data_IF_365855422900
#
_entry.id   IF_365855422900
#
_cell.length_a   1.000
_cell.length_b   1.000
_cell.length_c   1.000
_cell.angle_alpha   90.00
_cell.angle_beta   90.00
_cell.angle_gamma   90.00
#
_symmetry.space_group_name_H-M   'P 1'
#
loop_
_entity.id
_entity.type
_entity.pdbx_description
1 polymer ?
#
# COMPACT_ATOMS: atom_id res chain seq x y z
N UNK A 1 22.88 -14.00 -9.05
CA UNK A 1 21.68 -13.20 -9.35
C UNK A 1 21.74 -12.30 -10.28
N UNK A 2 21.49 -12.36 -10.97
CA UNK A 2 21.49 -10.78 -12.12
C UNK A 2 19.79 -9.76 -11.93
N UNK A 3 19.91 -8.62 -11.93
CA UNK A 3 18.61 -8.02 -11.47
C UNK A 3 19.06 -6.50 -11.93
N UNK A 4 17.55 -5.86 -12.95
CA UNK A 4 17.38 -4.88 -12.91
C UNK A 4 16.87 -3.66 -12.21
N UNK A 5 18.01 -2.49 -12.08
CA UNK A 5 17.55 -1.58 -10.98
C UNK A 5 16.93 -0.62 -11.64
N UNK A 6 15.49 -0.12 -11.33
CA UNK A 6 14.13 0.89 -11.81
C UNK A 6 15.43 2.65 -11.81
N UNK A 7 14.81 3.65 -12.17
CA UNK A 7 15.39 4.40 -11.73
C UNK A 7 16.83 5.07 -12.09
N UNK A 8 18.01 3.92 -11.53
CA UNK A 8 18.95 3.82 -11.91
C UNK A 8 19.21 3.11 -13.27
N UNK A 9 18.38 2.40 -13.80
CA UNK A 9 18.71 2.15 -15.07
C UNK A 9 19.73 1.07 -15.48
N UNK A 10 20.46 0.35 -14.33
CA UNK A 10 21.02 -0.54 -14.56
C UNK A 10 21.28 -2.24 -14.13
N UNK A 11 21.93 -2.96 -14.64
CA UNK A 11 21.97 -4.05 -14.37
C UNK A 11 22.93 -4.01 -13.21
N UNK A 12 22.54 -4.83 -11.62
CA UNK A 12 23.27 -5.30 -11.03
C UNK A 12 23.45 -6.85 -10.93
N UNK A 13 24.49 -7.47 -9.88
CA UNK A 13 24.44 -8.89 -9.54
C UNK A 13 24.68 -8.74 -8.14
N UNK A 14 24.30 -9.80 -7.60
CA UNK A 14 24.37 -10.21 -5.91
C UNK A 14 24.29 -11.80 -5.66
N UNK A 15 24.83 -12.30 -4.64
CA UNK A 15 25.13 -13.58 -4.34
C UNK A 15 23.50 -14.12 -3.58
N UNK A 16 23.00 -12.53 -2.84
CA UNK A 16 22.23 -13.07 -1.98
C UNK A 16 20.82 -12.24 -2.50
N UNK A 17 18.95 -12.21 -1.77
CA UNK A 17 18.48 -11.82 -2.13
C UNK A 17 17.73 -11.42 -0.49
N UNK A 18 17.60 -10.38 -0.12
CA UNK A 18 17.78 -9.51 -0.85
C UNK A 18 19.30 -8.73 -0.63
N UNK A 19 20.35 -8.20 -1.37
CA UNK A 19 21.44 -7.62 -1.80
C UNK A 19 22.13 -7.68 0.04
N UNK A 20 23.39 -8.07 -0.39
CA UNK A 20 24.33 -8.16 1.08
C UNK A 20 24.29 -6.84 1.25
N UNK A 21 24.29 -5.53 0.61
CA UNK A 21 24.90 -4.76 0.65
C UNK A 21 22.79 -3.44 1.59
N UNK A 22 22.28 -4.44 1.43
CA UNK A 22 21.36 -3.93 2.07
C UNK A 22 20.72 -3.89 3.91
N UNK A 23 19.88 -3.26 3.98
CA UNK A 23 19.43 -2.81 5.54
C UNK A 23 17.63 -3.49 5.29
N UNK A 24 17.33 -3.89 6.48
CA UNK A 24 15.59 -3.35 6.60
C UNK A 24 15.45 -2.28 7.23
N UNK A 25 14.52 -1.75 6.90
CA UNK A 25 13.61 -0.76 6.76
C UNK A 25 12.20 -0.65 7.06
N UNK A 26 12.17 0.60 7.31
CA UNK A 26 10.55 1.22 7.69
C UNK A 26 10.26 2.09 7.22
N UNK A 27 9.11 2.36 6.32
CA UNK A 27 8.41 3.39 6.79
C UNK A 27 6.88 4.02 7.52
N UNK A 28 7.11 4.26 8.30
CA UNK A 28 5.36 4.22 9.22
C UNK A 28 4.25 5.75 8.81
N UNK A 29 3.20 4.77 8.54
CA UNK A 29 1.87 5.95 8.49
C UNK A 29 1.82 6.55 9.97
N UNK A 30 1.20 7.72 9.04
CA UNK A 30 0.98 9.22 10.30
C UNK A 30 -0.17 9.66 9.67
N UNK A 31 -1.64 10.30 10.48
CA UNK A 31 -2.54 10.83 9.67
C UNK A 31 -2.16 11.69 9.13
N UNK A 32 -3.13 12.45 8.22
CA UNK A 32 -3.14 13.72 7.53
C UNK A 32 -3.20 15.36 8.68
N UNK A 33 -4.17 15.20 9.67
CA UNK A 33 -4.07 16.11 10.60
C UNK A 33 -2.83 16.25 11.00
N UNK A 34 -1.82 15.46 11.50
CA UNK A 34 -0.66 15.79 11.87
C UNK A 34 0.07 16.23 10.89
N UNK A 35 0.10 15.93 9.51
CA UNK A 35 0.67 16.47 8.57
C UNK A 35 0.74 17.88 8.00
N UNK A 36 -0.86 18.68 8.27
CA UNK A 36 -1.31 19.90 8.31
C UNK A 36 -0.47 21.21 8.78
N UNK A 37 0.12 20.82 9.73
CA UNK A 37 0.86 21.48 10.31
C UNK A 37 2.28 22.29 9.96
N UNK A 38 2.62 21.41 8.54
CA UNK A 38 4.04 22.21 7.71
C UNK A 38 3.38 22.39 6.82
N UNK A 39 4.12 23.44 6.36
CA UNK A 39 3.86 23.91 4.51
C UNK A 39 3.93 23.66 3.70
N UNK A 40 3.34 21.99 3.43
CA UNK A 40 3.73 21.42 1.97
C UNK A 40 2.28 21.22 1.77
N UNK A 41 2.01 21.18 0.28
CA UNK A 41 0.77 20.86 -0.14
C UNK A 41 1.40 19.06 0.12
N UNK A 42 -0.27 18.89 0.86
CA UNK A 42 -0.57 17.53 1.67
C UNK A 42 -1.13 16.97 -0.02
N UNK A 43 -0.78 16.16 -0.96
CA UNK A 43 -1.11 15.73 -1.58
C UNK A 43 -1.37 14.21 -1.20
N UNK A 44 -1.90 14.06 -0.57
CA UNK A 44 -2.24 12.66 0.14
C UNK A 44 -2.92 12.53 1.81
N UNK A 45 -3.61 11.70 2.38
CA UNK A 45 -4.63 11.80 3.50
C UNK A 45 -4.03 11.57 4.56
N UNK A 46 -2.95 11.04 4.52
CA UNK A 46 -1.39 11.17 5.15
C UNK A 46 -0.44 10.84 4.89
N UNK A 47 0.82 10.53 5.75
CA UNK A 47 2.07 10.71 6.23
C UNK A 47 2.94 9.77 5.86
N UNK A 48 3.99 9.22 5.58
CA UNK A 48 4.91 8.06 5.52
C UNK A 48 6.54 8.43 6.31
N UNK A 49 6.60 8.36 7.22
CA UNK A 49 7.64 8.89 8.33
C UNK A 49 8.59 7.97 8.67
N UNK A 50 9.79 8.05 8.82
CA UNK A 50 11.04 7.12 8.75
C UNK A 50 10.95 6.70 10.83
N UNK A 51 9.72 7.17 11.07
CA UNK A 51 9.81 6.80 12.59
C UNK A 51 8.30 6.87 12.90
N UNK A 52 7.87 6.05 13.77
CA UNK A 52 6.43 5.63 14.29
C UNK A 52 6.54 7.26 14.89
N UNK A 53 4.77 7.54 14.63
CA UNK A 53 4.45 8.91 15.51
C UNK A 53 3.85 8.08 17.67
N UNK A 54 4.35 8.83 18.48
CA UNK A 54 3.97 8.50 19.45
C UNK A 54 2.33 8.43 19.65
N UNK A 55 2.11 9.64 18.65
CA UNK A 55 0.56 9.90 18.29
C UNK A 55 -0.25 8.85 17.67
N UNK A 56 -1.54 8.68 18.26
CA UNK A 56 -2.38 7.57 17.81
C UNK A 56 -3.18 8.09 16.95
N UNK A 57 -3.99 7.08 16.06
CA UNK A 57 -4.82 7.51 15.47
C UNK A 57 -5.72 6.88 14.23
N UNK A 58 -6.32 7.20 13.25
CA UNK A 58 -7.04 6.56 12.51
C UNK A 58 -7.15 7.26 10.83
N UNK A 59 -7.23 6.77 9.90
CA UNK A 59 -7.75 7.32 8.97
C UNK A 59 -8.85 6.29 8.25
N UNK A 60 -9.75 6.70 7.66
CA UNK A 60 -10.71 5.79 7.63
C UNK A 60 -11.67 6.14 5.49
N UNK A 61 -11.72 5.60 4.95
CA UNK A 61 -12.71 5.35 3.64
C UNK A 61 -13.69 4.22 4.04
N UNK A 62 -15.12 4.47 3.44
CA UNK A 62 -15.77 3.31 2.80
C UNK A 62 -15.72 2.78 1.43
N UNK A 63 -15.81 1.42 1.59
CA UNK A 63 -15.59 0.62 0.08
C UNK A 63 -17.22 0.07 -0.30
N UNK A 64 -17.29 0.50 -1.47
CA UNK A 64 -18.59 0.13 -1.88
C UNK A 64 -18.19 -0.70 -2.80
N UNK A 65 -18.90 -1.93 -2.69
CA UNK A 65 -18.41 -3.21 -3.92
C UNK A 65 -18.88 -2.78 -5.27
N UNK A 66 -20.16 -2.09 -5.22
CA UNK A 66 -20.77 -1.92 -7.04
C UNK A 66 -20.26 -0.45 -7.21
N UNK A 67 -18.90 0.11 -6.48
CA UNK A 67 -18.27 0.85 -7.28
C UNK A 67 -16.71 1.01 -7.11
N UNK A 68 -15.90 -0.61 -7.24
CA UNK A 68 -14.83 -0.44 -6.99
C UNK A 68 -13.51 0.67 -7.93
N UNK A 69 -12.53 0.74 -6.98
CA UNK A 69 -11.64 1.26 -7.81
C UNK A 69 -11.07 0.25 -8.84
N UNK A 70 -10.76 0.80 -9.52
CA UNK A 70 -9.89 0.13 -11.41
C UNK A 70 -8.36 -0.08 -10.79
N UNK A 71 -8.17 -1.47 -11.08
CA UNK A 71 -6.38 -1.52 -11.38
C UNK A 71 -6.62 -1.39 -12.99
N UNK A 72 -5.19 -0.42 -13.20
CA UNK A 72 -5.13 -0.31 -14.77
C UNK A 72 -4.78 -0.94 -15.56
N UNK A 73 -3.74 -2.29 -15.27
CA UNK A 73 -3.51 -3.56 -16.01
C UNK A 73 -4.62 -4.19 -16.03
N UNK A 74 -5.07 -4.37 -17.09
CA UNK A 74 -6.27 -5.58 -17.56
C UNK A 74 -5.62 -7.12 -17.59
N UNK A 75 -5.60 -8.20 -17.00
CA UNK A 75 -4.70 -9.24 -17.26
C UNK A 75 -5.44 -10.12 -18.25
N UNK A 76 -6.49 -9.29 -18.56
CA UNK A 76 -7.16 -10.29 -20.01
C UNK A 76 -6.14 -10.57 -21.33
N UNK A 77 -6.11 -9.68 -21.88
CA UNK A 77 -4.77 -9.69 -22.77
C UNK A 77 -3.25 -8.67 -23.55
N UNK A 78 -3.70 -7.01 -22.62
CA UNK A 78 -2.78 -6.31 -22.59
C UNK A 78 -1.76 -6.02 -21.83
N UNK A 79 -0.94 -6.43 -21.59
CA UNK A 79 0.36 -6.17 -20.31
C UNK A 79 0.74 -5.19 -21.11
N UNK A 80 0.35 -4.59 -21.90
CA UNK A 80 1.45 -3.42 -22.74
C UNK A 80 1.35 -2.00 -22.11
N UNK A 81 0.24 -1.65 -21.40
CA UNK A 81 0.14 -0.13 -20.86
C UNK A 81 1.69 0.04 -19.65
N UNK A 82 2.42 0.11 -19.86
CA UNK A 82 3.65 0.48 -18.83
C UNK A 82 4.07 1.75 -19.36
N UNK A 83 4.34 2.87 -18.11
CA UNK A 83 4.25 2.77 -16.87
C UNK A 83 2.95 2.68 -16.45
N UNK A 84 2.24 2.41 -15.05
CA UNK A 84 0.75 2.22 -15.15
C UNK A 84 1.07 3.65 -13.87
N UNK A 85 0.76 4.95 -14.33
CA UNK A 85 0.16 6.06 -14.12
C UNK A 85 -1.29 6.54 -13.21
N UNK A 86 -1.18 6.05 -11.43
CA UNK A 86 -2.08 6.10 -11.14
C UNK A 86 -2.72 8.00 -10.58
N UNK A 87 -1.88 8.82 -10.73
CA UNK A 87 -1.93 9.72 -10.24
C UNK A 87 -3.70 10.35 -10.38
N UNK A 88 -4.21 10.06 -11.04
CA UNK A 88 -6.15 10.19 -11.26
C UNK A 88 -6.79 9.38 -10.02
N UNK A 89 -6.68 7.91 -10.41
CA UNK A 89 -7.28 6.84 -9.44
C UNK A 89 -7.14 7.09 -7.89
N UNK A 90 -5.95 7.84 -7.72
CA UNK A 90 -5.59 8.18 -5.90
C UNK A 90 -6.51 9.01 -5.40
N UNK A 91 -6.94 10.21 -6.75
CA UNK A 91 -8.17 11.21 -6.00
C UNK A 91 -9.66 10.52 -5.24
N UNK A 92 -9.44 9.32 -5.24
CA UNK A 92 -11.03 8.62 -4.95
C UNK A 92 -10.90 8.92 -3.66
N UNK A 93 -12.06 8.98 -3.17
CA UNK A 93 -12.41 8.64 -1.68
C UNK A 93 -11.81 7.61 -1.11
N UNK A 94 -12.02 6.45 -1.68
CA UNK A 94 -11.79 4.79 -1.12
C UNK A 94 -10.48 4.65 -1.03
N UNK A 95 -9.92 5.61 -1.63
CA UNK A 95 -8.34 5.30 -2.00
C UNK A 95 -7.80 6.36 -0.65
N UNK A 96 -7.17 5.43 0.08
CA UNK A 96 -6.10 6.46 1.38
C UNK A 96 -4.96 6.29 0.72
N UNK A 97 -4.34 7.34 0.38
CA UNK A 97 -2.95 7.89 0.33
C UNK A 97 -1.49 8.20 1.19
N UNK A 98 -0.79 7.57 1.92
CA UNK A 98 0.04 8.36 2.46
C UNK A 98 1.52 8.47 1.91
N UNK A 99 2.59 9.37 1.79
CA UNK A 99 3.55 9.99 1.10
C UNK A 99 4.46 10.35 1.57
N UNK A 100 5.59 10.51 1.68
CA UNK A 100 6.75 10.74 2.23
C UNK A 100 7.23 11.94 1.68
N UNK A 101 7.73 12.90 2.44
CA UNK A 101 8.24 14.42 1.94
C UNK A 101 9.04 14.38 0.72
N UNK A 102 9.51 15.03 0.25
CA UNK A 102 10.44 15.09 -1.10
C UNK A 102 11.91 14.36 -0.42
N UNK A 103 12.25 13.29 -1.09
CA UNK A 103 13.41 12.68 -0.97
C UNK A 103 14.65 13.80 -1.19
N UNK A 104 15.37 13.99 -0.15
CA UNK A 104 17.00 15.07 0.23
C UNK A 104 17.68 14.21 -0.25
N UNK A 105 17.87 12.84 -1.11
CA UNK A 105 18.92 12.24 -1.68
C UNK A 105 17.94 11.12 -2.05
N UNK A 106 18.17 10.13 -2.99
CA UNK A 106 18.05 9.13 -3.44
C UNK A 106 17.84 7.95 -2.46
N UNK A 107 16.83 7.26 -2.41
CA UNK A 107 16.79 5.77 -1.64
C UNK A 107 16.33 4.74 -2.89
N UNK A 108 17.41 3.54 -2.77
CA UNK A 108 17.44 2.46 -3.43
C UNK A 108 16.47 1.83 -2.78
N UNK A 109 15.93 0.52 -3.03
CA UNK A 109 14.92 -0.15 -2.41
C UNK A 109 15.20 -1.70 -3.30
N UNK A 110 15.61 -2.50 -2.65
CA UNK A 110 15.93 -4.15 -3.31
C UNK A 110 15.32 -5.29 -2.50
N UNK A 111 14.65 -5.60 -2.90
CA UNK A 111 14.06 -7.32 -2.13
C UNK A 111 12.42 -7.13 -1.73
N UNK A 112 12.35 -7.87 -1.19
CA UNK A 112 10.75 -7.83 -0.89
C UNK A 112 10.47 -7.30 -0.24
N UNK A 113 8.94 -6.30 -0.28
CA UNK A 113 8.33 -5.37 0.45
C UNK A 113 7.16 -6.35 1.18
N UNK A 114 7.03 -5.38 2.07
CA UNK A 114 5.51 -6.06 3.18
C UNK A 114 5.13 -4.77 3.51
N UNK A 115 3.46 -4.43 3.50
CA UNK A 115 3.05 -3.41 4.35
C UNK A 115 1.95 -4.37 5.87
N UNK A 116 2.38 -3.71 6.46
CA UNK A 116 1.74 -4.10 7.50
C UNK A 116 0.54 -3.01 8.50
N UNK A 117 -0.62 -3.38 8.19
CA UNK A 117 -1.50 -2.46 8.56
C UNK A 117 -2.27 -3.11 10.27
N UNK A 118 -2.64 -2.36 10.60
CA UNK A 118 -3.56 -2.10 12.02
C UNK A 118 -5.10 -2.06 11.23
N UNK A 119 -5.45 -2.68 11.37
CA UNK A 119 -7.00 -2.27 10.46
C UNK A 119 -8.31 -2.54 11.56
N UNK A 120 -9.31 -1.83 11.18
CA UNK A 120 -11.01 -2.25 11.94
C UNK A 120 -11.73 -2.08 11.11
N UNK A 121 -12.77 -2.77 11.30
CA UNK A 121 -13.96 -2.51 9.85
C UNK A 121 -15.41 -2.97 10.53
N UNK A 122 -16.62 -2.00 9.94
CA UNK A 122 -17.76 -2.86 10.37
C UNK A 122 -18.48 -3.73 10.08
N UNK A 123 -17.57 -4.89 9.01
CA UNK A 123 -17.50 -6.05 8.38
C UNK A 123 -16.82 -7.38 8.87
N UNK A 124 -17.84 -8.64 8.74
CA UNK A 124 -16.71 -9.42 8.92
C UNK A 124 -15.89 -10.18 8.13
N UNK A 125 -15.62 -9.41 6.86
CA UNK A 125 -14.51 -10.01 5.73
C UNK A 125 -14.33 -8.74 4.85
N UNK A 126 -13.54 -8.29 4.43
CA UNK A 126 -12.80 -7.70 3.02
C UNK A 126 -11.99 -7.15 2.42
N UNK A 127 -11.21 -6.80 1.12
CA UNK A 127 -10.10 -7.24 1.15
C UNK A 127 -9.07 -5.31 1.08
N UNK A 128 -7.86 -6.28 1.58
CA UNK A 128 -6.67 -4.95 2.05
C UNK A 128 -6.03 -5.21 0.20
N UNK A 129 -6.19 -3.82 -0.40
CA UNK A 129 -5.47 -3.89 -1.65
C UNK A 129 -4.25 -2.44 -1.74
N UNK A 130 -2.78 -2.86 -1.53
CA UNK A 130 -1.76 -2.11 -1.04
C UNK A 130 -1.22 -1.73 -2.55
N UNK A 131 -0.79 -0.59 -2.64
CA UNK A 131 0.42 -0.16 -3.94
C UNK A 131 1.14 0.80 -3.75
N UNK A 132 2.50 0.96 -4.14
CA UNK A 132 3.95 1.43 -3.77
C UNK A 132 3.64 2.11 -5.18
N UNK A 133 4.44 3.58 -5.19
CA UNK A 133 4.17 4.18 -6.06
C UNK A 133 5.31 4.93 -5.44
N UNK A 134 6.32 5.80 -7.24
CA UNK A 134 7.03 6.44 -7.09
C UNK A 134 6.36 7.98 -7.90
N UNK A 135 6.32 8.86 -7.13
CA UNK A 135 5.78 9.98 -7.12
C UNK A 135 6.87 10.89 -7.23
N UNK A 136 6.75 11.17 -8.71
CA UNK A 136 7.82 12.22 -9.68
C UNK A 136 7.75 13.68 -8.66
N UNK A 137 8.51 14.31 -9.08
CA UNK A 137 8.46 16.21 -9.18
C UNK A 137 7.18 16.74 -9.27
N UNK A 138 6.57 16.53 -10.44
CA UNK A 138 5.46 16.77 -11.35
C UNK A 138 4.66 16.57 -10.71
N UNK A 139 4.05 15.28 -9.97
CA UNK A 139 3.14 14.32 -9.13
C UNK A 139 2.62 13.46 -9.23
N UNK A 140 3.80 13.08 -10.91
CA UNK A 140 2.87 11.81 -11.28
C UNK A 140 3.31 10.43 -10.67
N UNK A 141 2.37 9.69 -10.48
CA UNK A 141 2.44 8.76 -9.37
C UNK A 141 2.59 7.45 -10.37
N UNK A 142 3.81 6.63 -10.64
CA UNK A 142 3.71 5.40 -11.30
C UNK A 142 3.90 4.17 -10.22
N UNK A 143 3.43 3.08 -10.48
CA UNK A 143 3.11 1.72 -9.48
C UNK A 143 4.04 1.26 -9.88
N UNK A 144 4.96 0.89 -8.75
CA UNK A 144 6.17 -0.38 -8.79
C UNK A 144 6.09 -1.50 -8.00
N UNK A 145 5.18 -1.36 -7.09
CA UNK A 145 4.72 -3.01 -6.38
C UNK A 145 3.15 -2.79 -6.31
N UNK A 146 2.29 -4.16 -5.56
CA UNK A 146 0.85 -3.96 -5.32
C UNK A 146 1.27 -5.35 -4.41
N UNK A 147 0.03 -5.55 -3.61
CA UNK A 147 -0.48 -6.92 -2.91
C UNK A 147 -1.78 -6.92 -2.38
N UNK A 148 -2.38 -7.69 -2.14
CA UNK A 148 -3.87 -7.92 -1.93
C UNK A 148 -3.77 -9.35 -0.66
N UNK A 149 -4.60 -8.55 0.11
CA UNK A 149 -4.97 -9.85 1.33
C UNK A 149 -6.49 -10.20 2.00
N UNK A 150 -7.33 -11.24 1.66
CA UNK A 150 -8.54 -10.90 2.17
C UNK A 150 -8.14 -10.76 3.96
N UNK A 151 -8.72 -9.76 4.71
CA UNK A 151 -8.67 -10.10 5.91
C UNK A 151 -9.39 -11.46 6.81
N UNK A 152 -10.27 -11.91 6.17
CA UNK A 152 -10.23 -13.68 6.76
C UNK A 152 -8.96 -14.65 6.89
N UNK A 153 -8.36 -14.31 5.77
CA UNK A 153 -7.13 -14.87 5.56
C UNK A 153 -5.79 -14.30 6.10
N UNK A 154 -5.83 -13.16 7.08
CA UNK A 154 -4.10 -12.86 7.52
C UNK A 154 -3.39 -13.79 8.45
N UNK A 155 -4.00 -14.77 8.99
CA UNK A 155 -3.35 -15.78 9.72
C UNK A 155 -3.04 -16.83 9.04
N UNK A 156 -3.20 -17.30 7.40
CA UNK A 156 -3.36 -18.25 7.08
C UNK A 156 -4.82 -18.67 5.87
N UNK A 157 -3.84 -19.65 5.03
CA UNK A 157 -5.17 -19.81 3.87
C UNK A 157 -5.91 -20.60 4.40
N UNK A 158 -5.70 -21.47 5.09
CA UNK A 158 -6.41 -22.71 5.35
C UNK A 158 -7.69 -22.86 6.20
N UNK A 159 -7.81 -21.69 6.76
CA UNK A 159 -8.85 -21.73 7.83
C UNK A 159 -9.49 -20.42 7.54
N UNK A 160 -10.67 -19.64 7.36
CA UNK A 160 -10.80 -18.17 7.43
C UNK A 160 -10.92 -17.94 8.57
N UNK A 161 -10.81 -16.85 9.33
CA UNK A 161 -10.98 -16.23 10.67
C UNK A 161 -11.35 -14.95 10.15
N UNK A 162 -12.73 -14.82 10.56
CA UNK A 162 -13.70 -13.52 10.24
C UNK A 162 -13.51 -12.14 11.41
N UNK A 163 -13.70 -10.89 10.74
CA UNK A 163 -13.17 -10.18 11.85
C UNK A 163 -14.41 -9.97 12.70
N UNK A 164 -14.36 -8.93 13.79
CA UNK A 164 -15.14 -8.24 14.67
C UNK A 164 -15.71 -7.29 14.61
N UNK A 165 -16.43 -6.50 14.29
CA UNK A 165 -16.69 -5.05 14.46
C UNK A 165 -16.10 -4.06 15.63
N UNK A 166 -15.21 -3.80 15.06
CA UNK A 166 -15.16 -2.39 15.44
C UNK A 166 -13.04 -2.92 16.66
N UNK A 167 -12.81 -4.10 16.30
CA UNK A 167 -11.98 -4.76 16.94
C UNK A 167 -10.99 -4.72 16.00
N UNK A 168 -9.51 -4.23 16.33
CA UNK A 168 -8.26 -4.19 15.37
C UNK A 168 -7.51 -4.93 15.04
N UNK A 169 -7.05 -5.66 14.29
CA UNK A 169 -6.64 -6.67 13.73
C UNK A 169 -4.83 -6.04 12.82
N UNK A 170 -4.05 -6.79 13.49
CA UNK A 170 -2.65 -6.54 12.44
C UNK A 170 -2.84 -7.54 11.36
N UNK A 171 -2.40 -7.16 9.78
CA UNK A 171 -2.92 -7.52 9.02
C UNK A 171 -1.41 -7.31 7.73
N UNK A 172 -0.39 -8.42 7.37
CA UNK A 172 0.55 -8.41 6.99
C UNK A 172 0.13 -8.60 5.28
N UNK A 173 0.59 -7.92 4.24
CA UNK A 173 0.22 -8.03 3.19
C UNK A 173 1.82 -7.91 2.41
N UNK A 174 2.24 -8.85 1.66
CA UNK A 174 3.23 -9.29 0.44
C UNK A 174 2.63 -8.80 -0.42
N UNK A 175 3.89 -7.71 -1.44
CA UNK A 175 4.00 -7.38 -2.59
C UNK A 175 5.03 -7.80 -3.51
N UNK A 176 4.63 -7.20 -4.46
CA UNK A 176 5.63 -7.97 -5.47
C UNK A 176 7.29 -7.71 -5.18
N UNK A 177 8.33 -8.04 -5.45
CA UNK A 177 9.50 -7.61 -5.14
C UNK A 177 9.71 -6.41 -6.43
N UNK A 178 10.94 -5.95 -5.50
CA UNK A 178 11.48 -4.26 -7.05
C UNK A 178 12.96 -4.41 -6.42
N UNK A 179 13.61 -3.42 -7.41
CA UNK A 179 14.27 -2.95 -7.28
C UNK A 179 14.22 -1.78 -8.33
N UNK A 180 14.34 -0.93 -7.60
CA UNK A 180 14.28 0.83 -7.55
C UNK A 180 14.80 1.92 -6.87
N UNK A 181 15.72 2.43 -7.70
CA UNK A 181 16.07 4.10 -6.86
C UNK A 181 15.00 5.34 -7.21
N UNK A 182 14.12 5.23 -5.94
CA UNK A 182 13.75 6.64 -5.71
C UNK A 182 14.58 7.94 -5.82
N UNK A 183 14.05 8.72 -7.24
CA UNK A 183 15.35 9.88 -6.97
C UNK A 183 15.09 11.00 -5.94
N UNK A 184 16.02 11.50 -6.15
CA UNK A 184 15.88 12.67 -5.20
C UNK A 184 15.02 13.90 -5.52
N UNK A 185 14.00 14.67 -4.80
CA UNK A 185 12.77 15.25 -5.06
C UNK A 185 11.65 14.58 -5.65
N UNK A 186 11.56 13.38 -5.72
CA UNK A 186 10.47 12.33 -5.75
C UNK A 186 10.17 11.82 -4.67
N UNK A 187 9.24 11.32 -3.88
CA UNK A 187 8.04 10.77 -3.11
C UNK A 187 8.00 9.32 -3.51
N UNK A 188 8.02 8.64 -2.20
CA UNK A 188 7.66 7.53 -1.96
C UNK A 188 5.79 7.17 -1.46
N UNK A 189 5.28 7.03 -2.08
CA UNK A 189 3.76 6.76 -1.77
C UNK A 189 2.94 5.22 -1.56
N UNK A 190 2.82 4.86 -0.33
CA UNK A 190 1.55 3.49 -0.34
C UNK A 190 0.54 4.39 -0.53
N UNK A 191 -0.48 3.53 -1.36
CA UNK A 191 -2.05 3.79 -1.07
C UNK A 191 -2.49 2.16 -0.66
N UNK A 192 -4.02 2.50 0.11
CA UNK A 192 -4.73 1.09 0.42
C UNK A 192 -5.79 1.54 -0.14
N UNK A 193 -6.67 0.25 -0.47
CA UNK A 193 -7.67 0.16 -0.63
C UNK A 193 -8.39 -0.70 -0.26
N UNK A 194 -9.98 -1.46 -0.68
CA UNK A 194 -10.50 -2.73 -0.93
C UNK A 194 -10.76 -3.61 -2.01
N UNK A 195 -10.43 -2.99 -3.32
CA UNK A 195 -10.50 -3.34 -4.59
C UNK A 195 -9.40 -3.15 -5.98
N UNK A 196 -9.80 -3.96 -6.37
CA UNK A 196 -9.31 -3.62 -7.67
C UNK A 196 -9.68 -3.71 -8.96
N UNK A 197 -10.72 -3.71 -9.33
CA UNK A 197 -10.97 -3.95 -10.70
C UNK A 197 -10.16 -4.46 -12.13
N UNK A 198 -10.92 -5.36 -12.80
CA UNK A 198 -10.00 -6.10 -13.59
C UNK A 198 -8.40 -6.82 -13.16
N UNK A 199 -8.26 -7.07 -11.55
CA UNK A 199 -7.42 -7.67 -11.09
C UNK A 199 -7.84 -8.73 -10.37
N UNK A 200 -9.05 -8.40 -9.33
CA UNK A 200 -9.50 -8.84 -8.51
C UNK A 200 -11.01 -9.16 -8.13
N UNK A 201 -11.54 -10.06 -7.55
CA UNK A 201 -13.22 -9.89 -7.69
C UNK A 201 -13.41 -9.04 -6.45
N UNK A 202 -14.37 -7.67 -6.25
CA UNK A 202 -15.01 -7.51 -5.55
C UNK A 202 -15.25 -8.18 -4.39
N UNK A 203 -15.03 -7.86 -3.35
CA UNK A 203 -15.53 -8.90 -1.97
C UNK A 203 -16.68 -7.99 -1.62
N UNK A 204 -17.66 -8.74 -1.21
CA UNK A 204 -18.69 -8.49 -0.81
C UNK A 204 -19.11 -7.94 0.39
N UNK A 205 -18.00 -7.61 1.15
CA UNK A 205 -18.10 -7.34 2.98
C UNK A 205 -19.29 -8.23 3.66
N UNK A 206 -18.86 -9.26 3.24
CA UNK A 206 -19.96 -10.76 3.96
C UNK A 206 -18.88 -11.90 4.01
N UNK A 207 -19.26 -12.86 5.01
CA UNK A 207 -18.53 -14.27 5.23
C UNK A 207 -18.47 -14.83 3.86
N UNK A 208 -19.63 -15.02 2.77
CA UNK A 208 -19.99 -15.48 1.58
C UNK A 208 -18.11 -15.19 0.49
N UNK A 209 -18.23 -13.64 0.68
CA UNK A 209 -16.68 -12.95 -0.37
C UNK A 209 -17.47 -12.81 -1.21
N UNK A 210 -16.80 -13.00 -2.67
CA UNK A 210 -17.18 -12.61 -4.01
C UNK A 210 -18.17 -13.47 -4.11
N UNK A 211 -18.51 -14.48 -4.04
CA UNK A 211 -19.72 -15.34 -4.30
C UNK A 211 -20.99 -14.83 -3.64
N UNK A 212 -21.36 -13.71 -2.90
CA UNK A 212 -22.34 -13.25 -1.95
C UNK A 212 -23.12 -13.02 -3.29
N UNK A 213 -24.87 -13.68 -3.19
CA UNK A 213 -25.50 -12.08 -3.92
C UNK A 213 -26.00 -11.06 -3.18
N UNK A 214 -25.26 -11.06 -1.95
CA UNK A 214 -25.56 -9.30 -1.30
C UNK A 214 -24.43 -8.91 -1.12
N UNK A 215 -24.05 -7.50 -1.45
CA UNK A 215 -23.17 -6.69 -1.28
C UNK A 215 -23.26 -5.75 0.04
N UNK A 216 -22.83 -5.15 1.09
CA UNK A 216 -22.96 -3.96 1.64
C UNK A 216 -21.67 -3.52 1.89
N UNK A 217 -21.84 -2.01 1.83
CA UNK A 217 -20.71 -1.03 1.73
C UNK A 217 -20.29 -1.50 3.58
N UNK A 218 -18.81 -1.13 3.21
CA UNK A 218 -18.10 -1.69 4.25
C UNK A 218 -17.10 0.06 4.95
N UNK A 219 -16.90 0.63 6.04
CA UNK A 219 -16.48 1.26 6.75
C UNK A 219 -14.86 0.60 7.42
N UNK A 220 -13.68 1.13 6.92
CA UNK A 220 -13.04 0.93 7.11
C UNK A 220 -11.81 1.63 7.65
N UNK A 221 -10.89 1.54 8.73
CA UNK A 221 -10.29 2.44 9.62
C UNK A 221 -8.49 1.70 9.30
N UNK A 222 -7.37 2.58 9.23
CA UNK A 222 -6.58 2.44 9.27
C UNK A 222 -5.53 2.87 10.11
N UNK A 223 -5.55 2.04 11.05
CA UNK A 223 -4.48 2.94 12.48
C UNK A 223 -3.58 2.83 12.54
N UNK A 224 -2.74 4.13 13.05
CA UNK A 224 -1.36 4.35 13.07
C UNK A 224 -0.84 5.18 14.16
N UNK A 225 0.17 4.64 14.32
CA UNK A 225 1.31 5.28 15.97
C UNK A 225 1.02 4.52 17.15
N UNK A 226 1.94 5.16 18.26
CA UNK A 226 1.08 4.27 19.47
C UNK A 226 1.60 2.50 19.13
N UNK A 227 0.35 2.02 20.06
CA UNK A 227 0.24 0.42 19.74
C UNK A 227 0.12 -0.16 18.70
N UNK A 228 -0.28 0.22 17.44
CA UNK A 228 -0.71 0.25 16.53
C UNK A 228 0.19 0.81 15.15
N UNK A 229 1.17 0.72 14.96
CA UNK A 229 2.55 1.10 14.08
C UNK A 229 2.11 0.88 12.85
N UNK A 230 1.21 0.86 11.88
CA UNK A 230 1.39 0.55 10.19
C UNK A 230 2.44 0.72 9.72
N UNK A 231 2.59 0.31 9.00
CA UNK A 231 4.10 0.50 8.05
C UNK A 231 4.65 -0.09 7.04
N UNK A 232 5.26 0.40 6.08
CA UNK A 232 6.13 -0.27 4.60
C UNK A 232 7.09 -1.01 5.24
N UNK A 233 7.55 -2.00 5.60
CA UNK A 233 8.78 -2.95 5.05
C UNK A 233 9.20 -2.82 4.12
N UNK A 234 10.22 -2.49 4.30
CA UNK A 234 11.81 -2.87 3.37
C UNK A 234 13.11 -3.29 3.53
N UNK A 235 13.74 -3.35 2.06
CA UNK A 235 15.53 -3.59 2.28
C UNK A 235 16.05 -2.38 1.79
N UNK A 236 16.51 -1.24 1.68
CA UNK A 236 17.06 -0.21 1.56
C UNK A 236 18.74 -0.89 1.37
N UNK A 237 19.43 0.05 -0.11
CA UNK A 237 20.87 -0.53 -0.15
C UNK A 237 21.51 1.00 0.50
N UNK A 238 22.59 0.33 1.04
CA UNK A 238 23.22 1.79 1.73
C UNK A 238 24.09 2.42 1.13
#
# INVERSE_FOLDING_TARGET
>A
MEYYTLGENCWKDTQAWPPENSISDSFYLTGGSVAAKGNGESCGKGVLRETASQDQGAEEYIYDPNNPAVHLVDMSENELEVPEDYTREEKREDILSFTTEKLSRPVTVTGDLSVVLYVSCDCPDTDFFVRITDVDEEGRSVKLADGVLGAKYRNGFEHPEYMEEGEVYPIRIRTTKISNTFREGHRIRLTVTSSGENFIFPNSNTKEGFDSSQVRKARIQIHWGGDTPSRVEFYREK
#
